data_IF_680872954129
#
_entry.id   IF_680872954129
#
_cell.length_a   1.000
_cell.length_b   1.000
_cell.length_c   1.000
_cell.angle_alpha   90.00
_cell.angle_beta   90.00
_cell.angle_gamma   90.00
#
_symmetry.space_group_name_H-M   'P 1'
#
loop_
_entity.id
_entity.type
_entity.pdbx_description
1 polymer ?
#
# COMPACT_ATOMS: atom_id res chain seq x y z
N UNK A 1 -16.34 -5.40 -0.96
CA UNK A 1 -16.11 -4.65 0.35
C UNK A 1 -16.36 -6.22 1.22
N UNK A 2 -15.17 -6.06 2.38
CA UNK A 2 -14.98 -7.04 3.09
C UNK A 2 -16.12 -7.65 4.34
N UNK A 3 -15.96 -8.66 4.83
CA UNK A 3 -17.04 -9.40 5.14
C UNK A 3 -16.91 -9.97 6.63
N UNK A 4 -17.58 -10.24 7.27
CA UNK A 4 -16.96 -10.60 8.65
C UNK A 4 -15.93 -12.18 8.52
N UNK A 5 -16.82 -12.89 7.10
CA UNK A 5 -16.27 -13.84 6.89
C UNK A 5 -14.52 -13.70 6.78
N UNK A 6 -14.64 -12.50 5.94
CA UNK A 6 -12.97 -12.46 5.20
C UNK A 6 -12.00 -12.27 6.98
N UNK A 7 -12.59 -11.69 7.86
CA UNK A 7 -11.69 -11.71 8.98
C UNK A 7 -11.25 -12.95 9.43
N UNK A 8 -12.91 -13.50 9.80
CA UNK A 8 -12.65 -15.23 10.17
C UNK A 8 -11.53 -15.86 9.54
N UNK A 9 -12.25 -16.06 8.38
CA UNK A 9 -10.62 -16.51 7.24
C UNK A 9 -9.13 -16.63 7.74
N UNK A 10 -9.52 -15.07 7.67
CA UNK A 10 -7.91 -14.50 7.79
C UNK A 10 -7.67 -14.97 9.68
N UNK A 11 -8.37 -14.74 11.10
CA UNK A 11 -7.78 -15.52 12.23
C UNK A 11 -7.30 -16.73 11.72
N UNK A 12 -8.42 -17.63 11.24
CA UNK A 12 -8.16 -18.97 11.01
C UNK A 12 -6.96 -19.33 10.30
N UNK A 13 -6.50 -18.85 9.65
CA UNK A 13 -4.91 -19.09 9.05
C UNK A 13 -3.95 -18.43 9.79
N UNK A 14 -4.20 -17.64 11.03
CA UNK A 14 -3.43 -17.08 11.91
C UNK A 14 -3.42 -18.17 13.12
N UNK A 15 -4.53 -18.63 13.45
CA UNK A 15 -4.80 -19.68 14.67
C UNK A 15 -3.86 -21.17 14.00
N UNK A 16 -4.08 -21.68 12.78
CA UNK A 16 -3.00 -22.61 12.07
C UNK A 16 -1.33 -22.50 12.55
N UNK A 17 -1.17 -21.07 12.39
CA UNK A 17 0.34 -20.94 12.48
C UNK A 17 0.41 -20.35 13.78
N UNK A 18 -0.13 -21.37 15.21
CA UNK A 18 0.10 -20.87 16.46
C UNK A 18 -0.41 -19.68 16.78
N UNK A 19 -0.81 -18.68 16.49
CA UNK A 19 -1.29 -16.92 16.87
C UNK A 19 -2.05 -16.97 17.25
N UNK A 20 -2.42 -16.12 18.40
CA UNK A 20 -3.34 -15.64 19.14
C UNK A 20 -3.69 -13.93 18.65
N UNK A 21 -4.95 -13.87 17.57
CA UNK A 21 -4.86 -12.32 16.92
C UNK A 21 -5.56 -11.47 17.74
N UNK A 22 -5.19 -10.70 18.29
CA UNK A 22 -5.54 -9.92 19.90
C UNK A 22 -6.16 -8.37 18.75
N UNK A 23 -5.07 -8.45 17.72
CA UNK A 23 -5.07 -6.71 17.11
C UNK A 23 -5.25 -6.84 15.52
N UNK A 24 -6.38 -6.07 14.98
CA UNK A 24 -6.36 -5.57 13.69
C UNK A 24 -5.56 -3.81 13.57
N UNK A 25 -4.87 -3.85 12.48
CA UNK A 25 -4.50 -2.04 12.42
C UNK A 25 -5.26 -2.03 10.77
N UNK A 26 -6.15 -0.53 10.66
CA UNK A 26 -6.21 -0.10 9.42
C UNK A 26 -6.13 1.43 9.39
N UNK A 27 -6.21 1.61 7.87
CA UNK A 27 -6.14 2.64 8.08
C UNK A 27 -7.96 3.70 8.62
N UNK A 28 -8.07 5.18 9.44
CA UNK A 28 -9.18 5.40 9.78
C UNK A 28 -9.84 5.29 8.99
N UNK A 29 -10.22 5.40 7.63
CA UNK A 29 -11.11 5.50 6.81
C UNK A 29 -11.71 4.29 6.32
N UNK A 30 -10.99 3.28 6.78
CA UNK A 30 -11.46 1.65 6.29
C UNK A 30 -12.22 1.27 7.70
N UNK A 31 -11.59 1.85 8.66
CA UNK A 31 -12.26 1.58 10.14
C UNK A 31 -13.73 2.22 9.88
N UNK A 32 -13.75 3.42 9.84
CA UNK A 32 -15.03 4.29 9.43
C UNK A 32 -16.28 3.38 8.27
N UNK A 33 -15.54 3.08 7.58
CA UNK A 33 -16.40 2.63 6.71
C UNK A 33 -17.20 1.13 7.00
N UNK A 34 -15.96 0.23 7.46
CA UNK A 34 -16.11 -1.27 8.26
C UNK A 34 -17.32 -0.74 9.39
N UNK A 35 -17.23 0.33 10.47
CA UNK A 35 -18.27 0.69 11.33
C UNK A 35 -19.90 1.20 10.43
N UNK A 36 -19.67 2.00 9.16
CA UNK A 36 -20.78 2.63 8.75
C UNK A 36 -21.22 1.11 8.19
N UNK A 37 -20.46 -0.02 7.49
CA UNK A 37 -21.37 -1.20 7.22
C UNK A 37 -21.98 -1.71 8.25
N UNK A 38 -21.45 -2.45 9.40
CA UNK A 38 -22.17 -3.31 10.52
C UNK A 38 -23.04 -2.52 11.18
N UNK A 39 -23.03 -0.89 11.18
CA UNK A 39 -24.10 -0.66 11.91
C UNK A 39 -25.46 -0.72 11.72
N UNK A 40 -26.11 -0.78 10.56
CA UNK A 40 -27.14 -1.46 10.64
C UNK A 40 -27.61 -2.77 10.78
N UNK A 41 -26.90 -3.27 10.83
CA UNK A 41 -27.22 -4.92 11.05
C UNK A 41 -26.58 -5.10 12.80
N UNK A 42 -26.08 -4.68 13.66
CA UNK A 42 -26.01 -4.33 14.82
C UNK A 42 -27.05 -3.06 15.72
N UNK A 43 -28.18 -3.44 15.13
CA UNK A 43 -29.40 -2.22 16.14
C UNK A 43 -29.98 -3.00 17.14
N UNK A 44 -29.03 -3.68 17.83
CA UNK A 44 -29.32 -3.87 19.30
C UNK A 44 -29.52 -2.68 20.03
N UNK A 45 -31.12 -2.21 20.80
CA UNK A 45 -31.14 -1.21 21.24
C UNK A 45 -30.18 -0.83 22.36
N UNK A 46 -30.00 0.34 21.61
CA UNK A 46 -28.89 1.33 22.51
C UNK A 46 -29.15 1.75 23.96
N UNK A 47 -28.70 1.36 24.92
CA UNK A 47 -29.29 1.90 26.21
C UNK A 47 -28.77 3.54 25.98
N UNK A 48 -29.64 4.61 27.17
CA UNK A 48 -29.97 5.51 27.06
C UNK A 48 -28.29 6.21 27.14
N UNK A 49 -27.88 7.35 26.63
CA UNK A 49 -26.54 7.62 26.67
C UNK A 49 -26.44 7.88 27.75
N UNK A 50 -25.57 7.59 28.57
CA UNK A 50 -25.14 8.15 29.86
C UNK A 50 -24.19 9.29 29.49
N UNK A 51 -24.20 10.21 30.24
CA UNK A 51 -24.34 11.92 30.09
C UNK A 51 -23.69 12.43 28.79
N UNK A 52 -25.33 12.59 27.44
CA UNK A 52 -25.06 13.13 26.94
C UNK A 52 -24.15 12.95 25.61
N UNK A 53 -23.52 11.85 25.15
CA UNK A 53 -22.36 11.96 24.26
C UNK A 53 -22.84 11.17 23.36
N UNK A 54 -23.63 11.45 21.92
CA UNK A 54 -24.51 10.82 20.93
C UNK A 54 -23.12 10.33 20.24
N UNK A 55 -22.85 9.19 20.17
CA UNK A 55 -22.15 8.30 19.78
C UNK A 55 -21.48 7.09 19.52
N UNK A 56 -21.41 5.92 19.09
CA UNK A 56 -21.29 4.58 19.32
C UNK A 56 -20.01 4.52 18.82
N UNK A 57 -18.85 3.87 19.13
CA UNK A 57 -17.47 3.38 18.96
C UNK A 57 -17.43 1.71 18.56
N UNK A 58 -16.71 1.77 17.51
CA UNK A 58 -16.81 0.36 17.36
C UNK A 58 -15.17 -0.41 17.37
N UNK A 59 -14.85 -0.82 18.69
CA UNK A 59 -13.35 -0.92 19.12
C UNK A 59 -12.94 -2.76 19.01
N UNK A 60 -14.37 -3.51 19.31
CA UNK A 60 -13.92 -4.73 19.23
C UNK A 60 -14.84 -5.57 18.32
N UNK A 61 -14.50 -6.37 17.25
CA UNK A 61 -14.64 -7.31 16.40
C UNK A 61 -14.88 -8.88 17.47
N UNK A 62 -16.06 -9.73 17.51
CA UNK A 62 -16.03 -10.47 18.44
C UNK A 62 -16.09 -11.67 16.90
N UNK A 63 -14.77 -12.70 17.15
CA UNK A 63 -14.74 -13.29 16.17
C UNK A 63 -14.55 -14.96 16.83
N UNK A 64 -14.72 -16.18 16.21
CA UNK A 64 -14.68 -17.41 16.78
C UNK A 64 -13.57 -17.57 17.39
N UNK A 65 -12.27 -17.19 17.36
CA UNK A 65 -11.15 -17.42 17.50
C UNK A 65 -11.00 -16.25 18.64
N UNK A 66 -11.83 -15.58 19.00
CA UNK A 66 -11.56 -14.35 20.30
C UNK A 66 -12.22 -13.10 19.71
N UNK A 67 -12.02 -11.98 20.76
CA UNK A 67 -12.46 -10.62 20.58
C UNK A 67 -11.09 -10.19 19.80
N UNK A 68 -11.42 -8.96 18.64
CA UNK A 68 -10.02 -8.63 17.85
C UNK A 68 -10.25 -7.01 17.97
N UNK A 69 -9.56 -6.04 18.77
CA UNK A 69 -9.11 -5.39 19.14
C UNK A 69 -8.85 -4.47 17.51
N UNK A 70 -9.98 -3.67 17.23
CA UNK A 70 -9.88 -2.35 16.41
C UNK A 70 -8.92 -1.12 16.47
N UNK A 71 -7.61 -1.13 15.52
CA UNK A 71 -6.75 0.04 15.90
C UNK A 71 -6.56 0.83 14.48
N UNK A 72 -6.66 1.72 14.73
CA UNK A 72 -6.63 3.08 13.57
C UNK A 72 -5.31 3.68 13.84
N UNK A 73 -4.15 3.25 12.48
CA UNK A 73 -3.11 3.38 12.34
C UNK A 73 -2.72 4.65 11.52
N UNK A 74 -2.31 5.77 11.91
CA UNK A 74 -2.13 6.76 10.87
C UNK A 74 -1.03 6.77 9.63
N UNK A 75 -0.34 5.55 9.74
CA UNK A 75 0.93 5.20 8.76
C UNK A 75 0.33 4.40 7.84
N UNK A 76 -1.06 4.00 8.31
CA UNK A 76 -1.42 2.80 6.92
C UNK A 76 -2.27 4.03 5.90
N UNK A 77 -2.01 4.49 4.90
CA UNK A 77 -2.88 5.02 4.08
C UNK A 77 -3.12 4.34 2.70
N UNK A 78 -4.09 5.27 2.36
CA UNK A 78 -4.60 4.55 0.82
C UNK A 78 -2.87 5.38 0.10
N UNK A 79 -3.20 3.66 -0.76
CA UNK A 79 -1.58 4.05 -1.93
C UNK A 79 -1.69 5.23 -2.18
N UNK A 80 -0.23 6.08 -2.36
CA UNK A 80 0.13 7.50 -2.67
C UNK A 80 -0.04 6.93 -4.30
N UNK A 81 -0.57 8.70 -4.34
CA UNK A 81 0.02 8.94 -6.23
C UNK A 81 0.88 9.58 -5.61
N UNK A 82 1.53 9.81 -7.40
CA UNK A 82 2.67 10.64 -7.75
C UNK A 82 2.82 11.90 -7.34
N UNK A 83 4.17 12.74 -7.18
CA UNK A 83 4.17 13.86 -7.05
C UNK A 83 4.59 14.86 -8.19
N UNK A 84 4.14 15.66 -8.56
CA UNK A 84 4.46 16.48 -9.75
C UNK A 84 6.04 16.73 -9.79
N UNK A 85 5.80 16.91 -8.64
CA UNK A 85 7.64 17.89 -8.64
C UNK A 85 8.49 16.46 -8.08
N UNK A 86 10.17 17.28 -7.99
CA UNK A 86 11.17 15.77 -6.93
C UNK A 86 11.17 16.28 -5.56
N UNK A 87 10.56 15.79 -4.60
CA UNK A 87 10.67 16.04 -3.44
C UNK A 87 11.93 16.66 -2.18
N UNK A 88 13.41 16.69 -3.48
CA UNK A 88 14.50 17.09 -3.07
C UNK A 88 15.42 17.27 -4.21
N UNK A 89 16.58 18.64 -3.86
CA UNK A 89 17.23 18.34 -4.80
C UNK A 89 18.14 17.07 -4.76
N UNK A 90 18.24 16.74 -3.94
CA UNK A 90 19.21 15.25 -4.12
C UNK A 90 18.11 13.71 -4.45
N UNK A 91 17.36 13.94 -4.98
CA UNK A 91 16.53 13.15 -5.29
C UNK A 91 17.32 12.54 -6.63
N UNK A 92 17.00 11.61 -6.88
CA UNK A 92 17.33 10.80 -8.65
C UNK A 92 16.80 11.55 -9.62
N UNK A 93 17.57 11.56 -10.52
CA UNK A 93 16.77 11.85 -12.31
C UNK A 93 15.07 11.43 -12.27
N UNK A 94 14.57 12.00 -12.96
CA UNK A 94 13.24 11.09 -13.70
C UNK A 94 13.76 10.11 -14.57
N UNK A 95 13.22 9.05 -13.93
CA UNK A 95 13.38 7.79 -15.49
C UNK A 95 12.96 8.08 -16.72
N UNK A 96 13.89 7.63 -18.03
CA UNK A 96 13.52 8.30 -19.19
C UNK A 96 12.44 7.65 -19.66
N UNK A 97 12.30 6.18 -19.43
CA UNK A 97 10.92 5.63 -19.63
C UNK A 97 9.69 4.32 -19.04
N UNK A 98 9.27 4.57 -18.94
CA UNK A 98 8.37 2.97 -18.56
C UNK A 98 7.86 2.78 -20.22
N UNK A 99 8.13 0.93 -20.25
CA UNK A 99 7.50 0.69 -21.39
C UNK A 99 6.48 -0.54 -20.63
N UNK A 100 5.57 -0.89 -20.93
CA UNK A 100 4.64 -2.05 -20.85
C UNK A 100 4.69 -2.25 -21.80
N UNK A 101 4.78 -3.62 -21.70
CA UNK A 101 4.65 -4.95 -22.88
C UNK A 101 3.60 -5.38 -22.88
N UNK A 102 2.88 -6.10 -24.02
CA UNK A 102 1.41 -6.75 -24.00
C UNK A 102 1.43 -7.75 -22.85
N UNK A 103 0.36 -8.08 -22.63
CA UNK A 103 -0.30 -8.82 -21.43
C UNK A 103 -0.10 -10.45 -21.58
N UNK A 104 1.13 -10.85 -20.82
CA UNK A 104 1.04 -12.32 -21.16
C UNK A 104 0.96 -13.73 -19.96
N UNK A 105 2.11 -14.74 -20.14
CA UNK A 105 1.76 -15.70 -18.94
C UNK A 105 0.64 -15.89 -18.29
N UNK A 106 0.92 -16.96 -17.30
CA UNK A 106 -0.72 -17.63 -16.38
C UNK A 106 -0.08 -17.55 -14.99
N UNK A 107 0.75 -16.15 -14.56
CA UNK A 107 0.54 -16.24 -13.65
C UNK A 107 0.38 -15.32 -12.20
N UNK A 108 -0.59 -14.49 -13.67
CA UNK A 108 -1.13 -12.83 -12.62
C UNK A 108 -2.22 -13.14 -12.40
N UNK A 109 -2.97 -12.28 -11.97
CA UNK A 109 -4.39 -11.77 -11.76
C UNK A 109 -5.41 -10.97 -12.75
N UNK A 110 -4.88 -10.61 -13.39
CA UNK A 110 -5.24 -9.79 -14.49
C UNK A 110 -6.36 -10.53 -15.17
N UNK A 111 -7.58 -10.14 -15.72
CA UNK A 111 -8.64 -10.89 -16.23
C UNK A 111 -9.10 -12.25 -15.32
N UNK A 112 -8.52 -13.26 -14.53
CA UNK A 112 -8.89 -13.97 -13.99
C UNK A 112 -9.71 -14.16 -13.10
N UNK A 113 -10.81 -15.19 -14.01
CA UNK A 113 -12.51 -15.30 -13.60
C UNK A 113 -12.91 -14.11 -14.00
N UNK A 114 -12.51 -13.36 -15.25
CA UNK A 114 -13.92 -12.96 -15.61
C UNK A 114 -14.44 -13.50 -16.29
N UNK A 115 -15.75 -13.32 -16.25
CA UNK A 115 -17.30 -14.02 -17.08
C UNK A 115 -16.80 -13.62 -18.50
N UNK A 116 -17.74 -14.14 -19.47
CA UNK A 116 -17.49 -14.29 -21.01
C UNK A 116 -17.97 -12.64 -21.44
N UNK A 117 -19.23 -12.02 -20.25
CA UNK A 117 -19.46 -10.62 -20.43
C UNK A 117 -18.69 -9.68 -19.91
N UNK A 118 -17.84 -9.51 -19.11
CA UNK A 118 -16.38 -8.83 -18.55
C UNK A 118 -16.08 -9.09 -19.53
N UNK A 119 -15.31 -10.25 -20.23
CA UNK A 119 -14.66 -10.54 -20.95
C UNK A 119 -14.44 -9.86 -22.64
N UNK A 120 -15.70 -9.53 -23.05
CA UNK A 120 -16.11 -8.65 -24.33
C UNK A 120 -15.62 -7.34 -23.72
N UNK A 121 -15.40 -6.78 -22.92
CA UNK A 121 -14.99 -5.58 -22.51
C UNK A 121 -13.32 -5.05 -22.23
N UNK A 122 -12.34 -4.73 -23.52
CA UNK A 122 -11.60 -4.38 -23.27
C UNK A 122 -10.44 -3.42 -22.32
N UNK A 123 -9.82 -3.88 -21.23
CA UNK A 123 -9.41 -2.83 -20.20
C UNK A 123 -8.06 -2.01 -20.12
N UNK A 124 -8.30 -0.99 -19.88
CA UNK A 124 -7.03 -0.48 -20.44
C UNK A 124 -6.42 0.31 -19.11
N UNK A 125 -4.85 0.02 -18.92
CA UNK A 125 -4.01 0.77 -18.12
C UNK A 125 -3.23 1.32 -18.44
N UNK A 126 -2.85 2.27 -17.26
CA UNK A 126 -1.92 3.31 -17.46
C UNK A 126 -1.14 3.28 -16.33
N UNK A 127 0.63 3.29 -17.02
CA UNK A 127 1.62 3.11 -16.00
C UNK A 127 2.70 4.83 -16.17
N UNK A 128 3.07 5.36 -14.71
CA UNK A 128 4.15 5.93 -14.00
C UNK A 128 5.27 5.47 -13.44
N UNK A 129 6.32 6.00 -13.47
CA UNK A 129 7.20 5.58 -12.47
C UNK A 129 8.10 6.87 -12.05
N UNK A 130 8.41 6.44 -10.73
CA UNK A 130 8.97 7.47 -10.58
C UNK A 130 10.61 6.75 -9.66
N UNK A 131 11.47 7.34 -9.75
CA UNK A 131 12.96 7.26 -9.11
C UNK A 131 13.12 7.55 -8.20
N UNK A 132 13.85 6.74 -6.56
CA UNK A 132 13.64 7.47 -5.70
C UNK A 132 15.03 6.54 -4.97
N UNK A 133 15.13 7.23 -3.91
CA UNK A 133 16.17 6.81 -2.64
C UNK A 133 15.86 7.48 -1.58
N UNK A 134 17.24 7.02 -0.50
CA UNK A 134 17.16 7.94 0.77
C UNK A 134 16.85 9.34 0.74
N UNK A 135 17.25 10.20 0.05
CA UNK A 135 17.06 11.65 0.04
C UNK A 135 15.74 12.53 -0.27
N UNK A 136 14.63 11.62 -1.67
CA UNK A 136 14.05 11.97 -2.01
C UNK A 136 13.48 10.92 -3.21
N UNK A 137 12.40 11.36 -3.94
CA UNK A 137 11.44 11.14 -5.07
C UNK A 137 11.57 11.85 -6.06
N UNK A 138 11.85 11.75 -7.00
CA UNK A 138 12.01 12.31 -8.70
C UNK A 138 10.59 12.16 -8.79
N UNK A 139 10.49 13.55 -9.97
CA UNK A 139 9.39 13.14 -10.45
C UNK A 139 8.89 12.35 -11.36
N UNK A 140 7.66 12.17 -11.95
CA UNK A 140 6.91 11.55 -12.46
C UNK A 140 7.53 11.04 -13.96
N UNK A 141 7.68 10.26 -14.27
CA UNK A 141 7.74 10.14 -16.15
C UNK A 141 6.62 10.48 -17.05
N UNK A 142 6.85 11.16 -18.19
CA UNK A 142 5.57 10.89 -18.74
C UNK A 142 4.55 9.88 -18.63
N UNK A 143 3.52 9.35 -18.89
CA UNK A 143 2.56 8.84 -19.25
C UNK A 143 3.07 7.97 -19.94
N UNK A 144 2.91 6.78 -19.99
CA UNK A 144 3.32 5.67 -20.79
C UNK A 144 2.08 6.39 -22.13
N UNK A 145 2.44 6.41 -22.97
CA UNK A 145 1.04 6.60 -24.42
C UNK A 145 0.00 6.18 -24.81
N UNK A 146 0.21 4.91 -24.84
CA UNK A 146 -0.43 4.33 -25.05
C UNK A 146 -0.81 3.06 -24.16
N UNK A 147 -2.13 3.42 -23.57
CA UNK A 147 -2.50 2.34 -22.50
C UNK A 147 -2.71 0.71 -23.04
N UNK A 148 -2.20 -0.11 -22.32
CA UNK A 148 -1.96 -1.51 -22.47
C UNK A 148 -3.62 -1.95 -22.32
N UNK A 149 -3.62 -2.62 -23.22
CA UNK A 149 -4.86 -3.27 -23.60
C UNK A 149 -4.63 -4.72 -23.18
N UNK A 150 -6.04 -5.28 -22.41
CA UNK A 150 -6.00 -6.75 -21.99
C UNK A 150 -7.21 -7.22 -22.85
N UNK A 151 -6.75 -8.56 -23.55
CA UNK A 151 -7.89 -9.04 -24.73
C UNK A 151 -8.70 -10.01 -23.86
N UNK A 152 -9.75 -10.39 -24.46
CA UNK A 152 -10.30 -11.77 -24.30
C UNK A 152 -9.89 -13.09 -24.02
N UNK A 153 -8.64 -13.73 -24.76
CA UNK A 153 -8.57 -14.65 -25.00
C UNK A 153 -6.98 -15.03 -23.42
N UNK A 154 -6.97 -14.21 -22.58
CA UNK A 154 -6.00 -14.43 -21.71
C UNK A 154 -6.61 -14.08 -20.38
N UNK A 155 -8.10 -15.03 -20.21
CA UNK A 155 -8.78 -14.41 -19.30
C UNK A 155 -8.74 -15.44 -18.21
N UNK A 156 -8.67 -16.75 -18.86
CA UNK A 156 -9.25 -18.04 -17.80
C UNK A 156 -7.81 -18.39 -17.36
N UNK A 157 -6.72 -17.99 -17.28
CA UNK A 157 -5.58 -18.49 -16.92
C UNK A 157 -5.07 -17.62 -16.44
N UNK A 158 -5.32 -16.51 -16.10
CA UNK A 158 -4.88 -14.91 -15.61
C UNK A 158 -3.50 -14.16 -16.51
N UNK A 159 -2.88 -13.34 -16.54
CA UNK A 159 -2.14 -12.63 -17.35
C UNK A 159 -1.17 -11.60 -16.42
N UNK A 160 0.14 -11.39 -16.79
CA UNK A 160 0.44 -10.34 -15.83
C UNK A 160 0.98 -9.51 -17.15
N UNK A 161 1.15 -8.20 -16.71
CA UNK A 161 1.90 -7.10 -17.66
C UNK A 161 3.35 -6.65 -16.86
N UNK A 162 4.00 -6.94 -18.54
CA UNK A 162 5.59 -6.87 -18.26
C UNK A 162 5.98 -5.19 -18.52
N UNK A 163 6.29 -4.66 -17.03
CA UNK A 163 7.15 -2.95 -17.42
C UNK A 163 8.65 -3.10 -17.33
N UNK A 164 9.19 -2.52 -18.25
CA UNK A 164 10.60 -2.28 -18.08
C UNK A 164 10.62 -0.79 -17.91
N UNK A 165 11.80 -0.50 -17.34
CA UNK A 165 11.97 0.90 -16.87
C UNK A 165 13.04 1.14 -17.19
N UNK A 166 13.27 2.43 -18.05
CA UNK A 166 14.61 2.72 -18.19
C UNK A 166 15.55 3.83 -17.14
N UNK A 167 16.89 3.76 -16.72
CA UNK A 167 17.22 5.12 -16.27
C UNK A 167 17.54 6.22 -17.55
N UNK A 168 17.54 7.62 -17.06
CA UNK A 168 18.07 8.47 -17.68
C UNK A 168 19.20 8.31 -17.78
N UNK A 169 20.00 9.21 -19.28
CA UNK A 169 21.19 9.59 -19.86
C UNK A 169 21.77 9.96 -18.80
N UNK A 170 21.64 10.97 -18.04
CA UNK A 170 22.25 11.33 -16.52
C UNK A 170 21.61 10.70 -15.26
N UNK A 171 22.18 10.72 -14.35
CA UNK A 171 21.42 10.17 -12.82
C UNK A 171 21.09 10.74 -12.25
N UNK A 172 21.62 12.61 -12.32
CA UNK A 172 21.46 13.62 -11.52
C UNK A 172 22.36 13.49 -10.20
N UNK A 173 22.14 14.32 -9.28
CA UNK A 173 23.10 14.01 -8.13
C UNK A 173 23.47 12.75 -7.62
N UNK A 174 22.60 12.15 -7.87
CA UNK A 174 22.50 10.36 -6.97
C UNK A 174 21.37 9.46 -7.67
N UNK A 175 21.99 8.56 -7.71
CA UNK A 175 21.44 7.07 -8.27
C UNK A 175 20.17 6.44 -7.63
N UNK A 176 19.90 5.85 -8.36
CA UNK A 176 18.23 6.07 -7.72
C UNK A 176 18.58 4.18 -7.11
N UNK A 177 17.99 4.01 -5.67
CA UNK A 177 17.99 3.14 -5.25
C UNK A 177 17.09 1.80 -5.17
N UNK A 178 15.58 2.37 -5.64
CA UNK A 178 14.26 1.64 -6.34
C UNK A 178 13.63 2.43 -7.01
N UNK A 179 12.58 2.08 -7.59
CA UNK A 179 11.66 2.70 -8.31
C UNK A 179 10.02 2.58 -7.92
N UNK A 180 9.60 3.35 -7.71
CA UNK A 180 7.64 3.31 -7.61
C UNK A 180 7.42 3.08 -8.76
N UNK A 181 6.10 1.96 -8.86
CA UNK A 181 5.37 1.70 -10.22
C UNK A 181 4.03 2.44 -9.37
N UNK A 182 3.41 3.02 -10.68
CA UNK A 182 1.86 3.66 -10.30
C UNK A 182 1.16 3.36 -11.37
N UNK A 183 -0.24 3.17 -11.37
CA UNK A 183 -1.17 2.48 -11.96
C UNK A 183 -1.86 2.76 -12.16
N UNK A 184 -3.11 3.48 -12.83
CA UNK A 184 -4.37 3.86 -13.13
C UNK A 184 -5.06 2.68 -12.50
N UNK A 185 -6.45 2.75 -12.56
CA UNK A 185 -7.56 2.00 -12.39
C UNK A 185 -8.01 1.06 -14.02
N UNK A 186 -8.31 0.14 -13.84
CA UNK A 186 -8.84 0.10 -14.83
C UNK A 186 -9.98 0.60 -15.92
N UNK A 187 -9.99 0.96 -16.93
CA UNK A 187 -10.91 2.00 -18.37
C UNK A 187 -11.32 1.07 -19.37
N UNK A 188 -12.13 1.77 -19.71
CA UNK A 188 -12.87 0.96 -20.81
C UNK A 188 -13.17 1.50 -21.80
N UNK A 189 -12.22 3.04 -21.65
CA UNK A 189 -11.69 4.06 -22.77
C UNK A 189 -10.07 3.90 -22.48
N UNK A 190 -10.05 3.88 -24.43
CA UNK A 190 -8.56 3.94 -24.41
C UNK A 190 -8.03 5.41 -24.31
N UNK A 191 -7.97 5.80 -22.71
CA UNK A 191 -7.12 7.00 -22.65
C UNK A 191 -6.43 7.24 -21.56
N UNK A 192 -5.56 7.56 -21.83
CA UNK A 192 -4.64 7.87 -20.63
C UNK A 192 -5.09 9.19 -19.87
N UNK A 193 -4.94 8.66 -18.45
CA UNK A 193 -5.55 9.47 -17.55
C UNK A 193 -3.91 11.15 -17.42
N UNK A 194 -4.62 12.06 -17.17
CA UNK A 194 -3.55 13.47 -17.37
C UNK A 194 -3.33 13.70 -16.13
N UNK A 195 -4.40 13.35 -15.53
CA UNK A 195 -4.32 13.79 -13.58
C UNK A 195 -3.14 12.80 -12.75
N UNK A 196 -2.48 12.94 -12.47
CA UNK A 196 -1.61 12.36 -11.60
C UNK A 196 -2.59 11.37 -10.12
N UNK A 197 -2.92 12.06 -9.71
CA UNK A 197 -4.04 11.62 -8.68
C UNK A 197 -4.60 10.77 -9.12
N UNK A 198 -5.24 10.17 -10.41
CA UNK A 198 -5.54 8.89 -11.05
C UNK A 198 -4.89 7.56 -10.74
N UNK A 199 -3.62 7.64 -10.53
CA UNK A 199 -2.43 6.87 -10.17
C UNK A 199 -2.10 6.76 -8.91
N UNK A 200 -1.99 5.25 -8.50
CA UNK A 200 -1.80 4.96 -7.21
C UNK A 200 -0.84 4.24 -7.38
N UNK A 201 0.18 3.79 -5.99
CA UNK A 201 1.26 3.24 -5.97
C UNK A 201 0.81 1.40 -6.06
N UNK A 202 1.70 1.00 -6.71
CA UNK A 202 0.89 -0.32 -6.89
C UNK A 202 2.19 -1.25 -6.10
N UNK A 203 3.68 -0.78 -6.41
CA UNK A 203 4.90 -1.42 -6.17
C UNK A 203 5.86 -0.32 -6.28
N UNK A 204 6.97 -1.05 -5.35
CA UNK A 204 8.11 -0.54 -5.16
C UNK A 204 9.32 -2.03 -5.41
N UNK A 205 10.29 -1.49 -6.46
CA UNK A 205 11.36 -2.32 -6.72
C UNK A 205 12.43 -1.97 -6.84
N UNK A 206 13.49 -2.52 -6.00
CA UNK A 206 14.87 -1.97 -6.28
C UNK A 206 15.62 -2.16 -7.45
N UNK A 207 16.12 -1.01 -7.82
CA UNK A 207 16.97 -0.56 -9.17
C UNK A 207 18.01 -1.68 -9.42
N UNK A 208 17.44 -2.61 -10.90
CA UNK A 208 18.46 -3.26 -10.85
C UNK A 208 19.56 -2.74 -11.93
N UNK A 209 19.94 -1.65 -11.90
CA UNK A 209 20.68 -1.69 -12.67
C UNK A 209 20.74 0.29 -12.07
N UNK A 210 22.11 0.73 -11.89
CA UNK A 210 22.42 1.86 -11.37
C UNK A 210 23.11 3.03 -12.63
N UNK A 211 23.20 1.80 -13.86
CA UNK A 211 24.04 2.88 -15.00
C UNK A 211 22.94 3.37 -15.35
N UNK A 212 23.42 4.85 -16.21
CA UNK A 212 22.85 5.53 -17.83
C UNK A 212 22.54 4.44 -18.06
N UNK A 213 20.86 4.72 -18.87
CA UNK A 213 20.42 3.76 -19.63
C UNK A 213 20.05 2.29 -19.28
N UNK A 214 20.41 2.19 -18.08
CA UNK A 214 20.32 0.43 -17.29
C UNK A 214 18.48 0.30 -17.40
N UNK A 215 18.45 -0.88 -17.74
CA UNK A 215 17.07 -1.22 -17.61
C UNK A 215 16.53 -2.16 -15.96
N UNK A 216 15.36 -1.86 -15.90
CA UNK A 216 15.13 -2.74 -14.63
C UNK A 216 13.77 -3.29 -15.11
N UNK A 217 13.39 -4.41 -15.27
CA UNK A 217 12.04 -5.21 -15.31
C UNK A 217 11.16 -5.33 -14.24
N UNK A 218 10.14 -5.11 -14.34
CA UNK A 218 8.96 -5.74 -13.44
C UNK A 218 7.27 -6.25 -14.20
N UNK A 219 7.36 -7.07 -13.27
CA UNK A 219 5.84 -7.52 -13.80
C UNK A 219 5.09 -7.50 -13.04
N UNK A 220 3.99 -6.65 -13.34
CA UNK A 220 2.93 -6.25 -12.18
C UNK A 220 1.61 -7.65 -12.95
N UNK A 221 1.71 -8.17 -11.63
CA UNK A 221 0.78 -9.28 -11.72
C UNK A 221 -0.44 -9.41 -11.37
N UNK A 222 -1.05 -7.44 -10.97
CA UNK A 222 -2.63 -7.23 -10.53
C UNK A 222 -3.08 -7.73 -8.80
N UNK A 223 -1.63 -8.29 -8.41
CA UNK A 223 -1.75 -8.82 -6.53
C UNK A 223 -2.22 -6.88 -6.07
N UNK A 224 -2.01 -5.88 -6.06
CA UNK A 224 -2.17 -4.87 -6.06
C UNK A 224 -2.91 -3.87 -6.49
N UNK A 225 -4.22 -3.79 -6.18
CA UNK A 225 -5.56 -3.02 -7.00
C UNK A 225 -4.91 -0.95 -6.59
N UNK A 226 -5.17 -0.66 -7.57
CA UNK A 226 -4.68 0.94 -7.31
C UNK A 226 -5.86 1.77 -6.63
N UNK A 227 -4.98 2.51 -5.56
CA UNK A 227 -6.35 2.89 -4.61
C UNK A 227 -6.98 2.54 -3.44
N UNK A 228 -6.24 1.49 -3.09
CA UNK A 228 -6.71 0.56 -1.88
C UNK A 228 -5.75 0.79 -0.85
N UNK A 229 -6.05 0.23 0.49
CA UNK A 229 -5.62 -0.16 1.57
C UNK A 229 -5.18 -1.07 1.90
N UNK A 230 -4.60 -1.19 3.06
CA UNK A 230 -4.10 -2.46 3.50
C UNK A 230 -4.37 -2.61 4.99
N UNK A 231 -4.36 -4.07 5.37
CA UNK A 231 -4.55 -3.80 6.90
C UNK A 231 -3.49 -5.16 7.38
N UNK A 232 -3.19 -4.86 8.93
CA UNK A 232 -2.78 -5.92 9.52
C UNK A 232 -3.55 -6.47 10.87
N UNK A 233 -3.37 -8.00 10.46
CA UNK A 233 -3.94 -8.51 11.80
C UNK A 233 -2.60 -9.41 12.46
N UNK A 234 -2.77 -9.62 13.97
CA UNK A 234 -2.23 -10.16 14.47
C UNK A 234 -1.88 -10.26 15.99
N UNK A 235 -1.09 -10.99 16.42
CA UNK A 235 -0.52 -11.07 18.09
C UNK A 235 -0.19 -10.06 18.87
N UNK A 236 -0.37 -8.93 19.14
CA UNK A 236 0.30 -7.82 19.91
C UNK A 236 1.16 -7.67 20.94
N UNK A 237 2.01 -8.77 21.25
CA UNK A 237 2.58 -9.26 22.43
C UNK A 237 3.93 -8.91 22.35
N UNK A 238 4.99 -8.49 23.67
CA UNK A 238 6.12 -8.08 23.21
C UNK A 238 6.55 -9.35 23.07
N UNK A 239 6.13 -10.77 23.26
CA UNK A 239 7.26 -11.83 22.13
C UNK A 239 7.12 -12.08 20.84
N UNK A 240 6.47 -11.23 20.11
CA UNK A 240 6.02 -11.28 19.09
C UNK A 240 6.79 -9.83 18.08
N UNK A 241 6.51 -8.80 18.72
CA UNK A 241 6.41 -7.84 18.24
C UNK A 241 7.28 -7.23 19.69
N UNK A 242 8.79 -6.26 19.71
CA UNK A 242 8.95 -6.00 21.21
C UNK A 242 10.18 -4.59 19.82
N UNK A 243 10.36 -3.73 20.54
CA UNK A 243 11.23 -2.32 20.83
C UNK A 243 12.42 -2.51 21.65
N UNK A 244 13.57 -3.07 21.02
CA UNK A 244 15.04 -3.19 22.11
C UNK A 244 15.44 -2.27 21.78
N UNK A 245 16.32 -1.45 22.84
CA UNK A 245 16.90 -0.62 22.93
C UNK A 245 18.19 -0.78 23.55
N UNK A 246 19.34 -0.01 23.06
CA UNK A 246 20.27 -0.35 23.28
C UNK A 246 20.68 0.46 24.94
N UNK A 247 20.60 1.80 24.30
CA UNK A 247 20.45 2.34 25.77
C UNK A 247 19.33 3.13 26.04
N UNK A 248 18.99 3.77 27.10
CA UNK A 248 17.69 4.51 27.27
C UNK A 248 17.92 5.47 26.56
N UNK A 249 16.90 6.19 26.60
CA UNK A 249 16.70 7.71 25.49
C UNK A 249 17.76 8.93 26.63
N UNK A 250 18.84 9.00 25.73
CA UNK A 250 19.73 9.82 26.11
C UNK A 250 19.45 11.39 25.52
N UNK A 251 19.58 12.63 26.70
CA UNK A 251 19.62 13.68 26.28
C UNK A 251 20.93 14.32 26.19
N UNK A 252 21.75 14.94 25.12
CA UNK A 252 22.97 15.01 24.76
C UNK A 252 22.74 16.27 24.63
N UNK A 253 23.82 17.31 25.82
CA UNK A 253 23.72 18.55 25.74
C UNK A 253 25.14 18.95 24.95
N UNK A 254 25.40 19.63 23.79
CA UNK A 254 26.12 20.33 22.50
C UNK A 254 27.09 21.44 23.48
N UNK A 255 28.41 21.88 22.80
CA UNK A 255 28.97 22.54 23.46
C UNK A 255 28.63 23.70 23.24
N UNK A 256 28.71 24.73 23.78
CA UNK A 256 27.81 26.53 23.30
C UNK A 256 28.91 26.96 22.89
N UNK A 257 29.02 26.93 21.50
CA UNK A 257 29.80 27.96 20.60
C UNK A 257 28.85 29.28 20.40
N UNK A 258 27.92 29.55 20.81
CA UNK A 258 27.56 30.84 20.33
C UNK A 258 26.27 31.29 21.31
N UNK A 259 25.65 32.18 21.13
CA UNK A 259 24.37 32.97 22.17
C UNK A 259 23.31 31.70 22.23
N UNK A 260 23.22 30.58 21.52
CA UNK A 260 22.11 29.55 21.36
C UNK A 260 23.01 27.46 21.70
N UNK A 261 21.72 27.94 23.19
CA UNK A 261 21.87 26.24 23.64
C UNK A 261 21.43 25.37 22.63
N UNK A 262 22.42 24.06 22.04
CA UNK A 262 21.76 23.06 20.97
C UNK A 262 22.25 21.84 22.09
N UNK A 263 20.56 21.10 21.91
CA UNK A 263 20.39 20.28 22.85
C UNK A 263 20.27 18.87 21.64
N UNK A 264 20.53 17.53 21.66
CA UNK A 264 19.92 16.15 20.70
C UNK A 264 19.85 14.92 21.65
N UNK A 265 18.27 14.39 21.33
CA UNK A 265 17.62 13.12 21.94
C UNK A 265 18.16 12.10 21.21
N UNK A 266 18.96 11.28 21.64
CA UNK A 266 19.36 10.09 21.12
C UNK A 266 19.29 8.96 21.40
N UNK A 267 18.49 8.21 20.78
CA UNK A 267 17.83 6.65 20.93
C UNK A 267 18.40 5.78 20.06
N UNK A 268 18.58 4.33 20.56
CA UNK A 268 19.79 3.53 19.95
C UNK A 268 18.95 1.99 20.17
N UNK A 269 17.78 2.00 19.19
CA UNK A 269 17.16 0.72 19.64
C UNK A 269 16.20 0.54 18.25
N UNK A 270 16.00 -0.55 18.01
CA UNK A 270 15.40 -1.72 16.67
C UNK A 270 14.04 -2.34 17.01
N UNK A 271 13.03 -2.07 16.05
CA UNK A 271 11.71 -2.90 16.41
C UNK A 271 12.15 -4.50 16.25
N UNK A 272 12.13 -5.13 16.53
CA UNK A 272 12.26 -6.94 16.71
C UNK A 272 10.95 -7.30 16.16
N UNK A 273 10.81 -8.23 14.91
CA UNK A 273 9.69 -9.15 14.69
C UNK A 273 9.92 -10.32 14.82
N UNK A 274 9.98 -10.99 15.90
CA UNK A 274 10.24 -12.17 16.44
C UNK A 274 9.64 -13.81 15.50
N UNK A 275 8.05 -13.47 15.63
CA UNK A 275 7.07 -14.39 15.10
C UNK A 275 6.84 -13.85 13.81
N UNK A 276 7.23 -13.43 12.22
CA UNK A 276 6.47 -12.76 11.52
C UNK A 276 5.02 -13.60 11.03
N UNK A 277 4.90 -15.22 10.62
CA UNK A 277 3.89 -15.99 10.29
C UNK A 277 2.63 -15.59 11.08
N UNK A 278 2.70 -15.04 12.67
CA UNK A 278 1.76 -14.67 13.46
C UNK A 278 1.23 -13.08 12.86
N UNK A 279 1.46 -12.47 11.61
CA UNK A 279 1.08 -11.30 11.62
C UNK A 279 0.76 -11.51 9.77
N UNK A 280 -0.61 -11.43 9.53
CA UNK A 280 -1.33 -11.58 8.36
C UNK A 280 -1.37 -10.17 7.67
N UNK A 281 -1.20 -9.73 6.47
CA UNK A 281 -1.50 -8.70 5.89
C UNK A 281 -2.22 -9.13 4.82
N UNK A 282 -4.00 -8.22 5.07
CA UNK A 282 -5.12 -8.11 4.20
C UNK A 282 -4.70 -6.87 2.91
N UNK A 283 -4.63 -7.31 1.70
CA UNK A 283 -4.10 -5.91 1.07
C UNK A 283 -5.74 -5.76 0.08
N UNK A 284 -5.71 -5.11 -0.72
CA UNK A 284 -6.87 -4.54 -1.23
C UNK A 284 -8.05 -4.08 -0.82
N UNK A 285 -8.40 -3.39 0.04
CA UNK A 285 -9.32 -2.77 0.61
C UNK A 285 -9.56 -1.74 0.17
N UNK A 286 -10.98 -1.75 -0.29
CA UNK A 286 -11.55 -0.56 -1.19
C UNK A 286 -12.09 0.30 -0.19
N UNK A 287 -11.93 1.64 -0.93
CA UNK A 287 -13.30 2.35 0.23
C UNK A 287 -14.56 2.25 -0.54
N UNK A 288 -15.29 2.49 0.80
CA UNK A 288 -17.15 2.57 0.85
C UNK A 288 -17.27 3.99 -0.41
N UNK A 289 -17.99 3.52 -1.59
CA UNK A 289 -18.28 5.05 -2.18
C UNK A 289 -19.48 5.19 -1.83
N UNK A 290 -19.83 6.12 -1.17
CA UNK A 290 -21.08 6.20 -1.27
C UNK A 290 -21.08 7.62 -2.22
N UNK A 291 -22.47 6.81 -2.87
CA UNK A 291 -22.48 7.80 -4.59
C UNK A 291 -24.15 8.46 -3.48
N UNK A 292 -23.41 10.33 -3.41
CA UNK A 292 -24.48 10.91 -3.10
C UNK A 292 -26.15 10.65 -4.02
#
# INVERSE_FOLDING_TARGET
MYKRQDFETATNILVENFAYPTDILFSNKVMSDLAKTMYPQHRVGIPAPVNGVIGQSFDTIQLQSGPLTMNACRFITKAASPKAAATSLQAPATPASIVAGAATGTTGDFNKGATAAESAASSYYSYVVTAANRFGESAPTAVQGAATVLTTANKTAGTYIPLTITNPASLGAQAPEYFRIYRSKASTVNAVPAALTAYSLIAQVPAASILVNGTTVFNDLNFKLPGTSDAYIGELTSQVLTFRQLAPLLKQDYAVVGPSFKWGILLFGTPLLFAPKKWLRIVNIGDLVVTP
#
